data_IF_974893409867
#
_entry.id   IF_974893409867
#
_cell.length_a   1.000
_cell.length_b   1.000
_cell.length_c   1.000
_cell.angle_alpha   90.00
_cell.angle_beta   90.00
_cell.angle_gamma   90.00
#
_symmetry.space_group_name_H-M   'P 1'
#
loop_
_entity.id
_entity.type
_entity.pdbx_description
1 polymer ?
#
# COMPACT_ATOMS: atom_id res chain seq x y z
N UNK A 1 54.97 -0.55 -42.49
CA UNK A 1 55.40 0.74 -40.69
C UNK A 1 53.84 1.58 -41.47
N UNK A 2 52.94 1.59 -40.27
CA UNK A 2 52.57 1.37 -38.71
C UNK A 2 51.41 0.90 -38.25
N UNK A 3 51.14 0.23 -37.35
CA UNK A 3 50.25 -0.11 -36.67
C UNK A 3 49.23 1.38 -36.28
N UNK A 4 48.42 1.13 -35.90
CA UNK A 4 47.37 2.43 -35.08
C UNK A 4 46.71 1.72 -34.80
N UNK A 5 46.58 0.93 -33.66
CA UNK A 5 45.49 0.46 -33.02
C UNK A 5 43.95 0.57 -32.64
N UNK A 6 43.19 0.32 -33.01
CA UNK A 6 41.72 0.33 -32.64
C UNK A 6 41.85 -0.50 -30.93
N UNK A 7 42.22 0.13 -30.01
CA UNK A 7 41.69 -0.37 -29.15
C UNK A 7 40.95 1.26 -27.89
N UNK A 8 40.22 0.56 -27.22
CA UNK A 8 39.58 1.25 -26.01
C UNK A 8 38.57 2.23 -26.48
N UNK A 9 37.25 1.74 -26.91
CA UNK A 9 36.18 2.56 -26.24
C UNK A 9 34.95 1.63 -26.23
N UNK A 10 35.10 0.18 -25.43
CA UNK A 10 34.33 -0.35 -24.70
C UNK A 10 33.35 -0.02 -23.37
N UNK A 11 32.85 1.57 -23.22
CA UNK A 11 32.67 2.00 -22.83
C UNK A 11 30.93 0.83 -22.40
N UNK A 12 31.48 0.94 -20.60
CA UNK A 12 30.77 0.02 -19.90
C UNK A 12 29.25 0.63 -19.90
N UNK A 13 28.42 0.44 -20.76
CA UNK A 13 27.05 0.03 -20.18
C UNK A 13 26.88 -0.29 -18.82
N UNK A 14 26.85 -0.44 -17.50
CA UNK A 14 26.18 -0.82 -16.43
C UNK A 14 24.87 -0.06 -15.98
N UNK A 15 23.46 -0.14 -17.34
CA UNK A 15 22.33 0.13 -16.79
C UNK A 15 22.17 -0.15 -15.83
N UNK A 16 22.08 0.83 -15.06
CA UNK A 16 21.84 0.27 -13.18
C UNK A 16 20.24 -0.44 -13.20
N UNK A 17 20.67 -1.18 -13.55
CA UNK A 17 19.29 -2.33 -13.15
C UNK A 17 18.55 -1.85 -11.31
N UNK A 18 17.31 -1.24 -11.57
CA UNK A 18 16.31 -0.82 -10.01
C UNK A 18 15.82 -2.21 -9.50
N UNK A 19 16.57 -2.78 -8.98
CA UNK A 19 16.20 -3.88 -8.21
C UNK A 19 14.89 -3.50 -7.27
N UNK A 20 14.22 -3.95 -6.91
CA UNK A 20 13.01 -4.01 -6.05
C UNK A 20 12.29 -5.49 -5.99
N UNK A 21 12.55 -5.45 -4.44
CA UNK A 21 11.76 -6.63 -3.83
C UNK A 21 10.99 -6.32 -2.74
N UNK A 22 9.53 -7.32 -3.26
CA UNK A 22 8.36 -6.42 -2.15
C UNK A 22 8.18 -8.17 -1.09
N UNK A 23 8.22 -8.16 -0.11
CA UNK A 23 7.60 -9.18 0.98
C UNK A 23 6.50 -8.45 1.64
N UNK A 24 5.79 -9.91 1.77
CA UNK A 24 4.53 -9.38 3.11
C UNK A 24 5.45 -9.14 4.16
N UNK A 25 4.24 -8.34 4.80
CA UNK A 25 5.42 -8.21 6.46
C UNK A 25 3.66 -7.70 7.00
N UNK A 26 2.74 -8.72 7.95
CA UNK A 26 1.26 -8.69 8.62
C UNK A 26 1.69 -7.85 9.60
N UNK A 27 0.33 -6.72 9.80
CA UNK A 27 0.50 -6.41 10.77
C UNK A 27 -0.43 -6.61 12.32
N UNK A 28 0.91 -6.27 13.12
CA UNK A 28 0.43 -6.97 14.44
C UNK A 28 -0.73 -5.43 15.07
N UNK A 29 -1.84 -5.87 15.26
CA UNK A 29 -2.35 -4.94 15.83
C UNK A 29 -2.52 -5.51 17.33
N UNK A 30 -2.86 -4.44 17.97
CA UNK A 30 -2.72 -4.72 19.67
C UNK A 30 -4.27 -5.41 20.05
N UNK A 31 -5.16 -4.47 19.77
CA UNK A 31 -6.65 -5.17 19.80
C UNK A 31 -7.23 -4.84 18.90
N UNK A 32 -7.53 -5.94 17.88
CA UNK A 32 -9.05 -6.61 16.51
C UNK A 32 -9.81 -6.19 16.73
N UNK A 33 -10.52 -6.48 17.91
CA UNK A 33 -12.11 -5.95 18.10
C UNK A 33 -12.11 -4.57 18.29
N UNK A 34 -11.62 -3.60 19.34
CA UNK A 34 -11.53 -2.23 18.75
C UNK A 34 -11.28 -1.53 17.51
N UNK A 35 -10.32 -2.29 17.24
CA UNK A 35 -10.21 -1.74 15.48
C UNK A 35 -11.37 -1.98 14.48
N UNK A 36 -11.84 -3.09 14.49
CA UNK A 36 -12.84 -3.36 13.85
C UNK A 36 -14.14 -2.53 14.18
N UNK A 37 -14.41 -2.46 15.71
CA UNK A 37 -15.67 -1.49 15.85
C UNK A 37 -15.26 -0.18 15.97
N UNK A 38 -14.43 0.11 16.07
CA UNK A 38 -14.20 1.71 15.41
C UNK A 38 -14.24 1.77 13.13
N UNK A 39 -13.58 0.86 12.93
CA UNK A 39 -13.73 1.20 11.65
C UNK A 39 -15.34 1.09 11.56
N UNK A 40 -16.25 0.06 11.45
CA UNK A 40 -17.45 -0.41 11.06
C UNK A 40 -18.03 0.86 11.80
N UNK A 41 -17.85 1.67 13.17
CA UNK A 41 -18.60 2.88 13.33
C UNK A 41 -18.53 3.94 12.34
N UNK A 42 -17.16 4.16 11.85
CA UNK A 42 -16.42 5.20 11.25
C UNK A 42 -17.30 5.47 9.51
N UNK A 43 -16.97 3.81 8.80
CA UNK A 43 -17.46 3.66 7.70
C UNK A 43 -18.22 2.21 7.90
N UNK A 44 -19.88 1.72 7.75
CA UNK A 44 -19.79 0.30 7.47
C UNK A 44 -19.65 0.42 6.35
N UNK A 45 -19.29 -1.22 6.06
CA UNK A 45 -18.44 -1.60 5.00
C UNK A 45 -19.21 -2.81 4.92
N UNK A 46 -19.29 -3.34 3.43
CA UNK A 46 -19.34 -5.30 3.73
C UNK A 46 -17.66 -6.02 3.88
N UNK A 47 -16.87 -5.03 3.66
CA UNK A 47 -15.08 -5.86 3.89
C UNK A 47 -14.55 -5.26 4.61
N UNK A 48 -13.26 -5.21 4.82
CA UNK A 48 -11.99 -4.81 5.69
C UNK A 48 -10.85 -5.44 5.24
N UNK A 49 -10.06 -5.28 4.42
CA UNK A 49 -8.74 -5.88 4.61
C UNK A 49 -7.28 -4.97 5.23
N UNK A 50 -6.18 -5.32 5.28
CA UNK A 50 -5.65 -4.92 5.93
C UNK A 50 -4.01 -5.56 5.82
N UNK A 51 -3.24 -5.63 4.72
CA UNK A 51 -2.22 -5.59 4.34
C UNK A 51 -1.10 -4.93 4.43
N UNK A 52 -0.26 -5.99 4.89
CA UNK A 52 1.23 -5.31 5.20
C UNK A 52 2.42 -5.51 4.02
N UNK A 53 3.13 -4.70 3.81
CA UNK A 53 4.45 -5.07 2.79
C UNK A 53 5.30 -4.63 2.89
N UNK A 54 6.56 -4.81 2.57
CA UNK A 54 7.66 -4.50 2.79
C UNK A 54 8.46 -4.41 1.75
N UNK A 55 8.98 -3.14 0.85
CA UNK A 55 9.38 -2.76 -0.13
C UNK A 55 10.93 -2.16 -0.26
N UNK A 56 11.87 -3.02 -0.98
CA UNK A 56 13.05 -2.58 -0.71
C UNK A 56 13.53 -1.89 -2.32
N UNK A 57 13.84 -0.67 -2.09
CA UNK A 57 14.23 -0.26 -4.02
C UNK A 57 15.45 0.51 -3.64
N UNK A 58 16.28 -0.31 -4.43
CA UNK A 58 17.48 0.29 -4.39
C UNK A 58 18.23 0.17 -2.90
N UNK A 59 18.19 -0.70 -1.70
CA UNK A 59 18.48 -1.14 -0.86
C UNK A 59 18.00 -0.06 -0.17
N UNK A 60 16.50 0.81 -0.10
CA UNK A 60 16.07 1.48 0.61
C UNK A 60 14.57 0.50 0.59
N UNK A 61 14.55 0.36 2.34
CA UNK A 61 13.45 -0.59 3.08
C UNK A 61 12.05 0.60 3.16
N UNK A 62 10.79 0.56 2.56
CA UNK A 62 9.83 0.96 3.30
C UNK A 62 8.79 0.23 3.34
N UNK A 63 8.12 0.48 4.41
CA UNK A 63 7.31 -0.60 5.42
C UNK A 63 5.76 0.35 4.90
N UNK A 64 4.38 -0.31 4.05
CA UNK A 64 3.44 0.16 3.98
C UNK A 64 2.19 -0.60 4.25
N UNK A 65 1.38 0.05 4.74
CA UNK A 65 0.02 -1.19 5.36
C UNK A 65 -0.75 -0.07 4.38
N UNK A 66 -1.60 -0.89 3.55
CA UNK A 66 -3.14 -1.07 3.22
C UNK A 66 -4.22 -1.02 3.62
N UNK A 67 -4.90 -0.30 3.37
CA UNK A 67 -6.58 -0.27 4.55
C UNK A 67 -7.48 -0.43 3.33
N UNK A 68 -7.51 -1.60 2.77
CA UNK A 68 -9.05 -1.64 1.72
C UNK A 68 -10.67 -1.86 1.91
N UNK A 69 -11.19 -0.95 2.17
CA UNK A 69 -12.49 -0.91 2.31
C UNK A 69 -13.33 -1.59 1.39
N UNK A 70 -14.01 -2.34 1.08
CA UNK A 70 -15.25 -2.74 -0.06
C UNK A 70 -16.49 -2.56 0.31
N UNK A 71 -17.28 -1.84 -0.78
CA UNK A 71 -18.52 -1.53 -0.07
C UNK A 71 -18.72 -0.72 0.61
N UNK A 72 -18.01 0.15 1.05
CA UNK A 72 -18.22 1.48 2.04
C UNK A 72 -19.51 2.15 1.89
N UNK A 73 -19.78 2.70 2.69
CA UNK A 73 -21.25 3.68 3.02
C UNK A 73 -20.66 5.03 3.27
N UNK A 74 -21.25 5.93 2.70
CA UNK A 74 -21.21 6.97 3.43
C UNK A 74 -19.63 7.88 3.12
N UNK A 75 -18.52 7.07 1.93
CA UNK A 75 -17.83 7.51 0.91
C UNK A 75 -17.93 9.04 0.34
N UNK A 76 -17.17 9.83 0.88
CA UNK A 76 -17.85 11.22 -0.13
C UNK A 76 -17.55 11.10 -0.82
N UNK A 77 -18.09 11.83 -2.54
CA UNK A 77 -17.62 12.31 -3.67
C UNK A 77 -16.73 12.78 -3.97
N UNK A 78 -16.46 13.61 -3.06
CA UNK A 78 -15.18 15.11 -3.20
C UNK A 78 -13.72 14.63 -2.74
N UNK A 79 -12.85 14.69 -3.62
CA UNK A 79 -11.51 14.06 -3.30
C UNK A 79 -11.28 14.90 -2.16
N UNK A 80 -11.44 15.68 -1.25
CA UNK A 80 -10.86 16.54 -0.35
C UNK A 80 -11.89 15.38 1.08
N UNK A 81 -13.13 15.49 0.85
CA UNK A 81 -13.83 14.44 1.73
C UNK A 81 -13.30 13.09 1.68
N UNK A 82 -13.00 12.59 0.80
CA UNK A 82 -12.57 11.06 0.63
C UNK A 82 -10.68 11.14 1.45
N UNK A 83 -10.20 12.36 0.70
CA UNK A 83 -8.54 12.51 2.08
C UNK A 83 -8.59 12.34 3.12
N UNK A 84 -9.80 13.29 3.67
CA UNK A 84 -10.23 13.51 5.29
C UNK A 84 -10.39 12.32 6.04
N UNK A 85 -11.17 11.20 5.21
CA UNK A 85 -11.78 10.45 5.89
C UNK A 85 -10.34 9.32 5.67
N UNK A 86 -9.81 8.93 4.47
CA UNK A 86 -8.34 7.93 4.18
C UNK A 86 -7.68 8.12 5.45
N UNK A 87 -7.44 9.82 6.07
CA UNK A 87 -6.60 9.75 7.03
C UNK A 87 -6.92 9.77 8.14
N UNK A 88 -8.06 9.97 8.17
CA UNK A 88 -8.79 9.44 9.47
C UNK A 88 -8.57 7.92 10.07
N UNK A 89 -8.96 7.06 9.07
CA UNK A 89 -8.68 5.57 9.01
C UNK A 89 -7.05 5.17 9.36
N UNK A 90 -6.35 6.16 8.26
CA UNK A 90 -4.59 5.79 8.27
C UNK A 90 -4.69 5.59 9.74
N UNK A 91 -4.97 6.91 10.42
CA UNK A 91 -4.13 7.27 11.80
C UNK A 91 -5.42 6.18 12.96
N UNK A 92 -6.49 5.92 12.76
CA UNK A 92 -7.07 5.21 13.58
C UNK A 92 -5.72 3.75 13.82
N UNK A 93 -5.79 3.20 12.38
CA UNK A 93 -5.32 2.13 12.02
C UNK A 93 -3.70 1.69 12.61
N UNK A 94 -3.15 3.21 12.86
CA UNK A 94 -1.54 3.24 13.15
C UNK A 94 -1.72 3.17 14.52
N UNK A 95 -2.66 3.83 15.57
CA UNK A 95 -3.01 3.83 16.61
C UNK A 95 -3.31 2.08 16.95
N UNK A 96 -3.73 1.48 16.64
CA UNK A 96 -3.75 0.51 16.34
C UNK A 96 -3.02 -0.62 16.35
N UNK A 97 -1.96 -0.45 15.95
CA UNK A 97 -0.55 -1.26 16.24
C UNK A 97 0.21 -1.42 17.26
N UNK A 98 0.22 -2.93 17.62
CA UNK A 98 1.10 -2.63 18.97
C UNK A 98 2.57 -2.00 18.68
N UNK A 99 3.26 -1.81 17.65
CA UNK A 99 4.19 -0.74 17.20
C UNK A 99 3.74 0.53 16.32
N UNK A 100 3.72 1.41 16.44
CA UNK A 100 3.11 2.78 15.63
C UNK A 100 4.16 3.12 14.94
N UNK A 101 5.17 2.57 15.14
CA UNK A 101 6.75 3.18 14.20
C UNK A 101 6.73 2.37 12.91
N UNK A 102 5.81 0.75 12.99
CA UNK A 102 6.31 0.03 12.20
C UNK A 102 6.20 0.09 10.89
N UNK A 103 5.37 0.60 10.15
CA UNK A 103 5.07 1.15 8.89
C UNK A 103 5.45 2.96 8.57
N UNK A 104 5.79 2.74 7.57
CA UNK A 104 6.37 4.00 6.77
C UNK A 104 5.05 5.05 6.63
N UNK A 105 4.25 4.23 5.30
CA UNK A 105 2.64 4.61 4.47
C UNK A 105 1.84 4.11 5.07
N UNK A 106 0.51 4.39 5.13
CA UNK A 106 -0.91 4.31 5.64
C UNK A 106 -1.58 4.44 4.09
N UNK A 107 -1.79 3.77 3.36
CA UNK A 107 -2.93 3.82 2.38
C UNK A 107 -4.57 3.10 2.68
N UNK A 108 -5.14 4.12 1.96
CA UNK A 108 -6.37 3.44 2.20
C UNK A 108 -7.49 3.73 1.11
N UNK A 109 -7.52 2.63 0.39
CA UNK A 109 -8.34 2.18 -0.71
C UNK A 109 -9.87 1.76 -0.66
N UNK A 110 -10.69 2.76 -1.27
CA UNK A 110 -12.05 2.17 -1.81
C UNK A 110 -12.80 1.29 -2.54
N UNK A 111 -12.81 0.17 -2.52
CA UNK A 111 -13.36 -0.56 -3.54
C UNK A 111 -14.67 -0.57 -3.88
N UNK A 112 -15.26 -0.95 -5.31
CA UNK A 112 -16.60 -1.06 -5.30
C UNK A 112 -16.68 -2.55 -6.07
N UNK A 113 -17.45 -3.71 -4.84
CA UNK A 113 -17.69 -4.73 -6.08
C UNK A 113 -19.27 -4.44 -6.87
N UNK A 114 -19.08 -4.68 -8.32
CA UNK A 114 -19.97 -5.06 -9.48
C UNK A 114 -19.87 -6.09 -9.91
N UNK A 115 -21.13 -6.75 -9.17
CA UNK A 115 -21.34 -8.13 -9.27
C UNK A 115 -22.01 -7.99 -10.77
N UNK A 116 -21.77 -8.35 -12.15
CA UNK A 116 -22.37 -8.73 -13.75
C UNK A 116 -22.13 -10.37 -13.91
N UNK A 117 -23.73 -10.86 -14.28
CA UNK A 117 -23.63 -12.16 -14.51
C UNK A 117 -22.62 -13.26 -14.09
N UNK A 118 -22.29 -13.22 -12.84
CA UNK A 118 -21.72 -14.28 -12.27
C UNK A 118 -20.13 -13.88 -12.07
N UNK A 119 -19.50 -12.99 -12.35
CA UNK A 119 -18.12 -12.87 -12.32
C UNK A 119 -18.13 -11.08 -11.71
N UNK A 120 -17.23 -11.53 -9.76
CA UNK A 120 -16.80 -10.26 -9.51
C UNK A 120 -15.69 -9.21 -9.95
N UNK A 121 -16.06 -8.34 -10.24
CA UNK A 121 -14.81 -7.77 -10.73
C UNK A 121 -15.18 -6.18 -9.47
N UNK A 122 -13.73 -6.04 -8.91
CA UNK A 122 -13.34 -4.65 -7.76
C UNK A 122 -12.95 -4.00 -8.98
N UNK A 123 -13.44 -2.64 -8.57
CA UNK A 123 -13.20 -1.43 -9.35
C UNK A 123 -12.46 -0.43 -8.23
#
# INVERSE_FOLDING_TARGET
MRKVTCFALLTILFIGCVTTTTKRKDPLIGNVEDLQKKLRGLIPAKGYNLNGTESSTNGKITSEIEVGITDGQFVPSDQNGVKALAQKIGRMVKQSLQDTNSYDVYKVMFFKVTESGGVTKRD
#
